data_IF_317804955388
#
_entry.id   IF_317804955388
#
_cell.length_a   1.000
_cell.length_b   1.000
_cell.length_c   1.000
_cell.angle_alpha   90.00
_cell.angle_beta   90.00
_cell.angle_gamma   90.00
#
_symmetry.space_group_name_H-M   'P 1'
#
loop_
_entity.id
_entity.type
_entity.pdbx_description
1 polymer ?
#
# COMPACT_ATOMS: atom_id res chain seq x y z
N UNK A 1 26.84 35.60 12.81
CA UNK A 1 27.37 35.68 14.28
C UNK A 1 26.36 35.78 15.58
N UNK A 2 26.01 34.51 16.05
CA UNK A 2 25.48 34.17 17.60
C UNK A 2 24.46 34.57 18.04
N UNK A 3 23.23 33.87 18.18
CA UNK A 3 22.12 34.25 19.32
C UNK A 3 22.84 34.65 20.60
N UNK A 4 22.41 35.82 21.39
CA UNK A 4 22.05 35.80 22.64
C UNK A 4 21.40 36.96 23.16
N UNK A 5 19.71 36.99 23.93
CA UNK A 5 19.66 37.87 24.71
C UNK A 5 17.96 38.21 24.84
N UNK A 6 17.03 37.28 25.23
CA UNK A 6 16.25 37.80 26.08
C UNK A 6 15.60 37.36 26.99
N UNK A 7 16.16 37.92 28.37
CA UNK A 7 15.63 37.56 29.83
C UNK A 7 16.11 38.57 30.57
N UNK A 8 15.05 39.80 30.25
CA UNK A 8 15.12 40.77 31.47
C UNK A 8 13.45 41.54 32.03
N UNK A 9 13.05 41.18 32.74
CA UNK A 9 12.04 42.00 34.13
C UNK A 9 10.96 40.61 34.64
N UNK A 10 10.62 41.22 35.55
CA UNK A 10 10.57 41.59 36.71
C UNK A 10 10.27 40.40 38.10
N UNK A 11 10.41 40.19 39.34
CA UNK A 11 10.93 41.55 39.99
C UNK A 11 10.19 40.82 41.39
N UNK A 12 10.55 40.33 42.33
CA UNK A 12 10.05 40.04 43.84
C UNK A 12 9.22 40.06 44.75
N UNK A 13 8.49 39.27 45.15
CA UNK A 13 8.39 38.90 46.60
C UNK A 13 6.35 38.40 47.29
N UNK A 14 6.29 37.38 47.45
CA UNK A 14 4.97 36.63 48.31
C UNK A 14 5.67 35.94 48.92
N UNK A 15 5.46 35.65 50.51
CA UNK A 15 5.58 34.61 51.11
C UNK A 15 4.73 33.04 50.89
N UNK A 16 4.94 32.30 50.35
CA UNK A 16 4.52 31.37 49.70
C UNK A 16 4.77 30.19 50.70
N UNK A 17 3.93 29.38 51.30
CA UNK A 17 4.71 27.64 51.73
C UNK A 17 5.38 27.15 51.21
N UNK A 18 6.40 26.72 51.66
CA UNK A 18 7.38 25.26 50.99
C UNK A 18 6.35 24.42 51.48
N UNK A 19 5.67 24.15 50.02
CA UNK A 19 5.04 22.36 49.44
C UNK A 19 6.11 21.61 49.10
N UNK A 20 6.36 20.71 49.81
CA UNK A 20 7.43 19.68 49.45
C UNK A 20 7.03 19.75 47.93
N UNK A 21 8.19 19.43 46.42
CA UNK A 21 7.78 19.18 45.96
C UNK A 21 8.14 17.42 45.77
N UNK A 22 6.70 16.62 45.85
CA UNK A 22 6.64 15.16 46.05
C UNK A 22 6.98 14.83 44.32
N UNK A 23 8.30 14.29 44.74
CA UNK A 23 8.92 14.06 42.74
C UNK A 23 7.39 13.46 42.09
N UNK A 24 7.29 14.52 41.24
CA UNK A 24 6.40 14.32 39.84
C UNK A 24 6.50 12.71 39.42
N UNK A 25 7.83 11.83 38.78
CA UNK A 25 8.05 10.60 38.56
C UNK A 25 7.86 9.50 39.28
N UNK A 26 7.28 10.03 40.69
CA UNK A 26 6.97 9.20 41.94
C UNK A 26 5.79 8.90 41.51
N UNK A 27 4.46 10.42 41.60
CA UNK A 27 3.34 10.33 41.83
C UNK A 27 2.69 9.53 40.22
N UNK A 28 3.63 10.05 39.06
CA UNK A 28 3.24 9.60 37.95
C UNK A 28 3.12 8.29 37.51
N UNK A 29 4.96 7.42 38.19
CA UNK A 29 4.70 6.27 38.13
C UNK A 29 3.89 5.22 38.76
N UNK A 30 3.34 5.79 40.01
CA UNK A 30 2.61 5.18 40.62
C UNK A 30 0.88 5.26 40.33
N UNK A 31 0.41 6.10 39.38
CA UNK A 31 -0.74 6.27 38.61
C UNK A 31 -0.09 5.43 37.54
N UNK A 32 0.62 5.37 36.89
CA UNK A 32 0.88 3.90 35.69
C UNK A 32 1.01 2.56 36.10
N UNK A 33 1.24 2.73 37.38
CA UNK A 33 1.24 1.30 37.94
C UNK A 33 0.06 0.90 38.50
N UNK A 34 -0.92 1.46 38.43
CA UNK A 34 -2.13 1.48 39.23
C UNK A 34 -3.17 1.44 37.60
N UNK A 35 -2.55 1.52 36.48
CA UNK A 35 -3.09 0.77 34.93
C UNK A 35 -2.05 0.17 34.62
N UNK A 36 -2.18 -1.22 35.10
CA UNK A 36 -1.48 -2.32 34.41
C UNK A 36 -1.15 -2.11 32.86
N UNK A 37 0.03 -1.67 32.12
CA UNK A 37 0.23 -1.79 30.99
C UNK A 37 1.69 -1.40 30.88
N UNK A 38 2.62 -2.08 31.57
CA UNK A 38 4.34 -1.96 31.19
C UNK A 38 4.46 -2.43 29.55
N UNK A 39 4.35 -1.62 28.64
CA UNK A 39 4.11 -1.94 26.79
C UNK A 39 5.01 -0.44 26.46
N UNK A 40 5.63 -0.58 25.70
CA UNK A 40 6.18 0.08 24.48
C UNK A 40 5.46 1.08 23.89
N UNK A 41 5.16 2.88 23.66
CA UNK A 41 4.37 3.83 23.46
C UNK A 41 4.79 3.21 21.85
N UNK A 42 4.16 2.33 21.22
CA UNK A 42 4.23 1.97 19.51
C UNK A 42 3.16 2.98 19.44
N UNK A 43 3.96 3.96 18.74
CA UNK A 43 3.76 5.05 17.53
C UNK A 43 3.40 4.21 15.80
N UNK A 44 2.57 4.15 16.15
CA UNK A 44 1.75 3.80 14.54
C UNK A 44 1.93 5.02 13.45
N UNK A 45 2.46 4.48 12.84
CA UNK A 45 3.42 5.12 11.54
C UNK A 45 3.31 4.57 10.17
N UNK A 46 2.75 5.70 9.21
CA UNK A 46 2.43 5.15 7.88
C UNK A 46 3.34 5.26 6.83
N UNK A 47 4.18 4.18 6.25
CA UNK A 47 5.06 4.02 5.34
C UNK A 47 5.07 5.29 4.11
N UNK A 48 6.43 6.36 4.43
CA UNK A 48 6.15 7.17 3.05
C UNK A 48 6.20 6.38 1.74
N UNK A 49 5.71 6.84 0.97
CA UNK A 49 5.33 6.44 -0.59
C UNK A 49 6.95 7.38 -0.90
N UNK A 50 7.61 6.19 -2.15
CA UNK A 50 8.77 6.62 -2.78
C UNK A 50 8.41 6.11 -3.91
N UNK A 51 9.44 6.81 -4.95
CA UNK A 51 9.40 6.21 -6.48
C UNK A 51 9.28 4.75 -6.42
N UNK A 52 8.40 4.41 -7.56
CA UNK A 52 8.56 3.32 -8.21
C UNK A 52 9.97 2.82 -8.79
N UNK A 53 11.05 4.10 -8.82
CA UNK A 53 11.76 3.55 -10.19
C UNK A 53 11.13 2.79 -11.69
N UNK A 54 12.61 2.65 -12.58
CA UNK A 54 12.53 2.25 -13.88
C UNK A 54 12.03 0.64 -14.08
N UNK A 55 12.18 0.28 -12.80
CA UNK A 55 12.35 -1.13 -13.12
C UNK A 55 11.17 -2.01 -12.43
N UNK A 56 9.93 -1.15 -12.23
CA UNK A 56 8.72 -2.88 -12.57
C UNK A 56 8.45 -3.09 -13.07
N UNK A 57 7.97 -4.62 -13.38
CA UNK A 57 6.76 -4.86 -13.81
C UNK A 57 6.11 -5.67 -13.09
N UNK A 58 4.91 -5.80 -13.42
CA UNK A 58 3.60 -7.00 -12.57
C UNK A 58 3.70 -7.61 -13.35
N UNK A 59 4.51 -9.18 -13.25
CA UNK A 59 4.52 -10.61 -14.81
C UNK A 59 3.64 -11.43 -13.52
N UNK A 60 2.89 -11.01 -12.83
CA UNK A 60 1.55 -11.53 -12.18
C UNK A 60 2.13 -13.02 -11.25
N UNK A 61 3.43 -13.04 -10.79
CA UNK A 61 3.78 -14.01 -10.01
C UNK A 61 3.64 -14.26 -9.02
N UNK A 62 2.80 -15.06 -8.00
CA UNK A 62 2.56 -15.56 -6.70
C UNK A 62 3.20 -16.73 -6.64
N UNK A 63 5.38 -16.44 -5.23
CA UNK A 63 5.53 -16.71 -4.94
C UNK A 63 6.39 -16.56 -4.26
N UNK A 64 7.02 -17.61 -2.72
CA UNK A 64 7.68 -17.27 -1.84
C UNK A 64 9.13 -16.91 -2.13
N UNK A 65 9.60 -18.27 -2.36
CA UNK A 65 11.21 -18.31 -3.84
C UNK A 65 11.03 -17.12 -4.96
N UNK A 66 11.53 -16.28 -4.51
CA UNK A 66 11.91 -15.36 -6.22
C UNK A 66 13.28 -15.53 -6.40
N UNK A 67 14.02 -15.95 -5.73
CA UNK A 67 15.53 -16.11 -6.65
C UNK A 67 15.49 -16.64 -7.83
N UNK A 68 14.59 -17.45 -8.59
CA UNK A 68 15.31 -19.04 -9.52
C UNK A 68 16.41 -19.30 -9.38
N UNK A 69 16.48 -19.87 -8.55
CA UNK A 69 18.15 -20.69 -8.21
C UNK A 69 19.53 -19.37 -8.48
N UNK A 70 19.26 -18.10 -8.76
CA UNK A 70 20.38 -17.33 -8.41
C UNK A 70 21.11 -17.61 -7.54
N UNK A 71 22.43 -16.99 -7.54
CA UNK A 71 23.13 -16.94 -6.47
C UNK A 71 23.31 -15.34 -5.58
N UNK A 72 23.47 -15.73 -4.34
CA UNK A 72 23.52 -14.79 -3.40
C UNK A 72 23.70 -15.20 -1.92
N UNK A 73 23.91 -14.08 -1.17
CA UNK A 73 23.21 -14.61 0.36
C UNK A 73 21.88 -14.51 0.69
N UNK A 74 21.79 -15.83 1.34
CA UNK A 74 20.13 -15.84 1.78
C UNK A 74 19.78 -14.68 2.21
N UNK A 75 18.16 -14.40 2.43
CA UNK A 75 17.97 -13.39 2.99
C UNK A 75 16.25 -13.76 3.02
N UNK A 76 15.87 -14.22 3.75
CA UNK A 76 14.60 -14.45 4.31
C UNK A 76 13.80 -13.24 5.07
N UNK A 77 13.04 -12.63 4.30
CA UNK A 77 12.19 -11.39 4.64
C UNK A 77 10.64 -11.86 4.84
N UNK A 78 10.05 -11.15 6.08
CA UNK A 78 9.24 -11.34 6.73
C UNK A 78 8.71 -9.47 6.78
N UNK A 79 7.63 -9.43 6.08
CA UNK A 79 6.88 -7.74 5.72
C UNK A 79 5.58 -7.69 6.29
N UNK A 80 5.59 -7.68 7.33
CA UNK A 80 3.80 -6.72 8.57
C UNK A 80 3.22 -5.84 7.85
N UNK A 81 2.10 -6.24 7.82
CA UNK A 81 1.31 -4.91 7.12
C UNK A 81 0.29 -4.65 8.37
N UNK A 82 0.59 -3.18 8.22
CA UNK A 82 -0.21 -2.71 9.53
C UNK A 82 -1.23 -1.51 8.85
N UNK A 83 -2.21 -1.32 9.56
CA UNK A 83 -3.28 -0.33 8.91
C UNK A 83 -2.73 1.07 10.00
N UNK A 84 -3.33 2.41 9.85
CA UNK A 84 -3.34 3.42 10.96
C UNK A 84 -3.32 3.15 12.43
N UNK A 85 -4.37 2.45 12.32
CA UNK A 85 -5.12 2.19 14.28
C UNK A 85 -3.24 0.65 14.32
N UNK A 86 -2.40 0.43 13.91
CA UNK A 86 -1.56 -0.21 14.35
C UNK A 86 -2.32 -2.11 14.10
N UNK A 87 -3.79 -2.38 13.70
CA UNK A 87 -4.09 -3.85 13.36
C UNK A 87 -3.37 -4.57 11.80
N UNK A 88 -2.72 -5.54 12.21
CA UNK A 88 -2.82 -6.20 10.79
C UNK A 88 -3.14 -6.43 10.09
N UNK A 89 -2.92 -6.58 8.70
CA UNK A 89 -3.84 -6.18 7.34
C UNK A 89 -3.85 -7.42 6.43
N UNK A 90 -4.70 -8.24 7.09
CA UNK A 90 -4.52 -9.83 5.93
C UNK A 90 -5.57 -9.13 4.28
N UNK A 91 -5.30 -10.18 3.46
CA UNK A 91 -5.32 -10.39 2.55
C UNK A 91 -4.96 -9.25 1.22
N UNK A 92 -4.12 -8.31 1.41
CA UNK A 92 -3.07 -7.17 0.57
C UNK A 92 -2.40 -7.90 0.25
N UNK A 93 -2.00 -7.62 -1.14
CA UNK A 93 -0.60 -8.09 -2.08
C UNK A 93 0.41 -7.13 -1.45
N UNK A 94 1.61 -8.25 -1.01
CA UNK A 94 2.88 -7.31 -1.13
C UNK A 94 3.17 -7.66 -2.23
N UNK A 95 4.23 -6.94 -3.22
CA UNK A 95 4.67 -6.92 -4.49
C UNK A 95 6.33 -6.52 -4.10
N UNK A 96 7.17 -7.40 -4.15
CA UNK A 96 8.67 -7.54 -3.89
C UNK A 96 9.35 -7.23 -5.30
N UNK A 97 10.25 -6.12 -5.65
CA UNK A 97 11.17 -6.64 -6.84
C UNK A 97 12.43 -5.82 -6.22
N UNK A 98 13.59 -6.72 -6.65
CA UNK A 98 15.03 -6.36 -6.53
C UNK A 98 16.21 -6.70 -7.71
N UNK A 99 17.36 -5.87 -7.45
CA UNK A 99 18.44 -6.49 -8.14
C UNK A 99 18.86 -7.69 -7.37
N UNK A 100 19.50 -8.50 -8.57
CA UNK A 100 20.65 -9.65 -8.25
C UNK A 100 21.68 -9.11 -7.41
N UNK A 101 22.17 -10.77 -7.04
CA UNK A 101 23.69 -9.76 -6.01
C UNK A 101 24.69 -8.60 -7.01
N UNK A 102 24.93 -9.14 -8.09
CA UNK A 102 25.65 -8.04 -9.12
C UNK A 102 24.69 -6.98 -9.76
N UNK A 103 23.66 -6.38 -8.96
CA UNK A 103 23.38 -4.94 -9.19
C UNK A 103 21.91 -5.23 -10.57
N UNK A 104 21.51 -6.54 -11.00
CA UNK A 104 20.95 -6.50 -12.18
C UNK A 104 19.91 -6.52 -11.97
N UNK A 105 18.66 -5.96 -12.80
CA UNK A 105 17.08 -6.33 -12.47
C UNK A 105 16.28 -7.11 -13.70
N UNK A 106 15.58 -8.40 -13.10
CA UNK A 106 15.24 -9.06 -14.00
C UNK A 106 14.02 -8.22 -15.01
N UNK A 107 14.04 -8.56 -16.65
CA UNK A 107 13.38 -8.03 -17.50
C UNK A 107 13.70 -6.68 -18.03
N UNK A 108 14.71 -6.22 -18.08
CA UNK A 108 15.65 -5.44 -18.30
C UNK A 108 17.14 -5.71 -18.45
N UNK A 109 17.64 -4.67 -20.27
CA UNK A 109 18.93 -5.17 -20.67
C UNK A 109 19.15 -6.05 -21.04
N UNK A 110 20.41 -6.72 -20.19
CA UNK A 110 20.37 -8.04 -20.94
C UNK A 110 19.32 -9.36 -20.23
N UNK A 111 18.76 -9.14 -19.31
CA UNK A 111 17.58 -9.58 -18.97
C UNK A 111 16.43 -9.97 -19.11
N UNK A 112 15.87 -9.20 -20.59
CA UNK A 112 14.55 -9.57 -21.04
C UNK A 112 14.05 -10.58 -21.04
N UNK A 113 12.76 -10.96 -20.42
CA UNK A 113 11.88 -12.14 -20.66
C UNK A 113 12.34 -12.68 -19.11
N UNK A 114 13.68 -12.76 -18.48
CA UNK A 114 13.99 -13.11 -17.01
C UNK A 114 12.66 -12.41 -16.11
N UNK A 115 12.45 -12.84 -14.91
CA UNK A 115 11.44 -12.86 -13.63
C UNK A 115 12.36 -12.89 -12.49
N UNK A 116 13.66 -13.18 -12.21
CA UNK A 116 13.81 -13.35 -10.63
C UNK A 116 14.04 -11.92 -10.11
N UNK A 117 14.19 -11.99 -8.57
CA UNK A 117 13.84 -11.30 -7.80
C UNK A 117 12.93 -10.70 -8.21
N UNK A 118 11.43 -11.24 -8.22
CA UNK A 118 10.38 -10.79 -8.14
C UNK A 118 9.28 -11.13 -7.65
N UNK A 119 8.96 -11.11 -6.82
CA UNK A 119 7.15 -12.06 -6.48
C UNK A 119 5.98 -11.18 -5.58
N UNK A 120 4.87 -12.16 -5.95
CA UNK A 120 3.89 -11.19 -4.58
C UNK A 120 3.08 -12.37 -3.91
N UNK A 121 3.16 -12.00 -3.08
CA UNK A 121 2.82 -12.48 -1.74
C UNK A 121 1.47 -11.65 -0.94
N UNK A 122 0.08 -12.53 -0.84
CA UNK A 122 -0.44 -12.10 0.54
C UNK A 122 -0.42 -12.51 1.40
N UNK A 123 -0.87 -10.84 2.11
CA UNK A 123 -0.51 -11.09 3.91
C UNK A 123 -1.38 -12.06 4.75
N UNK A 124 -0.99 -13.09 5.81
CA UNK A 124 -1.84 -13.78 6.00
C UNK A 124 -2.75 -12.86 7.28
N UNK A 125 -3.38 -13.73 8.20
CA UNK A 125 -4.32 -13.29 9.36
C UNK A 125 -3.42 -12.51 10.26
N UNK A 126 -2.16 -12.31 10.69
CA UNK A 126 -1.72 -11.73 11.10
C UNK A 126 -0.73 -10.63 10.17
N UNK A 127 -1.39 -10.41 9.11
CA UNK A 127 -0.28 -9.04 8.47
C UNK A 127 0.51 -9.36 7.55
N UNK A 128 1.18 -10.59 7.48
CA UNK A 128 2.50 -11.21 7.59
C UNK A 128 2.92 -11.68 6.07
N UNK A 129 3.65 -10.93 5.28
CA UNK A 129 4.07 -11.78 3.39
C UNK A 129 4.96 -12.32 3.87
N UNK A 130 5.93 -13.30 3.35
CA UNK A 130 7.29 -13.84 3.64
C UNK A 130 7.32 -14.52 2.28
N UNK A 131 8.94 -13.37 1.68
CA UNK A 131 9.66 -14.16 0.73
C UNK A 131 11.11 -14.77 1.47
N UNK A 132 11.24 -15.91 0.22
CA UNK A 132 12.66 -16.31 0.20
C UNK A 132 13.46 -15.77 -0.97
N UNK A 133 14.64 -15.24 -0.52
CA UNK A 133 15.46 -14.20 -2.09
C UNK A 133 17.06 -14.14 -1.32
N UNK A 134 18.13 -13.31 -2.39
CA UNK A 134 18.97 -12.79 -1.47
C UNK A 134 19.14 -11.75 -1.77
N UNK A 135 20.39 -11.22 -0.37
CA UNK A 135 20.59 -9.75 -0.41
C UNK A 135 20.74 -9.12 -1.62
N UNK A 136 19.97 -7.87 -2.17
CA UNK A 136 20.51 -7.14 -3.37
C UNK A 136 21.91 -6.95 -3.22
N UNK A 137 22.23 -6.80 -4.85
CA UNK A 137 23.18 -5.85 -5.28
C UNK A 137 23.30 -4.82 -5.14
N UNK A 138 23.94 -3.44 -5.36
CA UNK A 138 24.61 -2.46 -5.61
C UNK A 138 24.57 -1.80 -7.29
N UNK A 139 23.72 -0.75 -7.32
CA UNK A 139 24.01 -0.18 -8.61
C UNK A 139 24.48 1.19 -8.14
N UNK A 140 25.32 1.69 -9.32
CA UNK A 140 25.77 3.23 -9.39
C UNK A 140 24.85 4.24 -8.69
N UNK A 141 24.99 5.00 -7.85
CA UNK A 141 24.27 6.01 -7.02
C UNK A 141 22.74 5.57 -6.34
N UNK A 142 22.95 4.60 -6.21
CA UNK A 142 21.33 3.92 -5.05
C UNK A 142 22.71 3.68 -4.13
N UNK A 143 22.06 3.79 -2.66
CA UNK A 143 21.98 3.10 -1.63
C UNK A 143 21.20 1.39 -1.93
N UNK A 144 21.80 0.49 -0.85
CA UNK A 144 21.23 -0.85 -1.40
C UNK A 144 20.03 -1.22 -0.90
N UNK A 145 19.08 -1.53 -1.76
CA UNK A 145 17.22 -1.56 -1.39
C UNK A 145 16.72 -2.58 -2.32
N UNK A 146 15.99 -2.91 -1.66
CA UNK A 146 14.51 -3.57 -2.15
C UNK A 146 13.37 -3.16 -2.43
N UNK A 147 12.64 -3.06 -3.44
CA UNK A 147 11.58 -2.16 -4.06
C UNK A 147 10.28 -2.94 -3.21
N UNK A 148 9.54 -2.29 -3.00
CA UNK A 148 7.88 -2.42 -2.65
C UNK A 148 6.68 -1.93 -2.59
N UNK A 149 5.55 -2.40 -3.20
CA UNK A 149 4.23 -2.01 -3.65
C UNK A 149 3.43 -2.79 -2.29
N UNK A 150 2.61 -2.21 -1.66
CA UNK A 150 0.99 -2.93 -1.30
C UNK A 150 -0.01 -2.50 -2.09
N UNK A 151 -1.00 -3.52 -2.41
CA UNK A 151 -1.67 -2.87 -3.13
C UNK A 151 -3.22 -3.95 -3.17
N UNK A 152 -4.11 -3.87 -3.32
CA UNK A 152 -5.34 -5.15 -3.93
C UNK A 152 -4.74 -5.08 -5.52
N UNK A 153 -5.81 -6.08 -6.45
CA UNK A 153 -5.94 -6.34 -7.38
C UNK A 153 -6.03 -5.12 -7.91
N UNK A 154 -6.92 -4.14 -7.71
CA UNK A 154 -7.46 -2.96 -8.65
C UNK A 154 -6.78 -1.62 -7.73
N UNK A 155 -5.94 -1.52 -6.80
CA UNK A 155 -5.59 -0.43 -6.16
C UNK A 155 -4.33 -0.62 -5.38
N UNK A 156 -3.92 0.58 -5.58
CA UNK A 156 -2.23 0.59 -4.94
C UNK A 156 -2.05 1.57 -3.26
N UNK A 157 -1.99 1.32 -2.33
CA UNK A 157 -1.67 2.28 -1.14
C UNK A 157 -0.72 2.92 -0.89
N UNK A 158 0.40 1.69 -1.05
CA UNK A 158 2.01 1.91 -1.12
C UNK A 158 2.78 1.90 -1.96
N UNK A 159 3.34 2.68 -2.94
CA UNK A 159 4.61 2.15 -3.53
C UNK A 159 6.10 2.76 -2.44
N UNK A 160 7.04 2.24 -2.56
CA UNK A 160 7.88 2.88 -2.00
C UNK A 160 9.29 1.35 -2.15
N UNK A 161 10.48 1.86 -0.83
CA UNK A 161 11.53 0.75 -0.76
C UNK A 161 11.81 0.91 0.18
N UNK A 162 12.80 -0.08 1.04
CA UNK A 162 13.15 -0.29 2.55
C UNK A 162 14.38 0.13 1.45
N UNK A 163 15.86 0.32 2.45
CA UNK A 163 17.30 0.30 2.91
C UNK A 163 17.60 -0.47 3.69
N UNK A 164 18.99 -1.19 3.81
CA UNK A 164 19.37 -1.92 4.88
C UNK A 164 20.34 -1.29 5.87
N UNK A 165 20.74 -1.43 6.89
CA UNK A 165 21.97 -0.73 7.86
C UNK A 165 23.36 -0.60 7.21
N UNK A 166 23.83 0.48 6.85
CA UNK A 166 25.36 0.55 6.29
C UNK A 166 26.08 -0.02 6.66
N UNK A 167 26.44 -0.33 7.99
CA UNK A 167 26.80 -1.54 8.52
C UNK A 167 26.98 -2.91 8.34
N UNK A 168 25.30 -3.58 8.11
CA UNK A 168 25.15 -4.79 7.26
C UNK A 168 25.22 -4.95 5.80
N UNK A 169 25.78 -3.71 5.27
CA UNK A 169 25.79 -3.23 3.95
C UNK A 169 27.51 -4.26 3.87
N UNK A 170 28.30 -3.39 4.63
CA UNK A 170 29.50 -3.46 4.48
C UNK A 170 29.99 -5.17 5.00
N UNK A 171 28.96 -5.42 5.56
CA UNK A 171 29.06 -7.23 6.05
C UNK A 171 29.13 -7.71 4.92
N UNK A 172 27.86 -7.81 4.47
CA UNK A 172 27.56 -8.61 3.27
C UNK A 172 28.32 -8.31 2.04
N UNK A 173 29.09 -6.86 1.55
CA UNK A 173 30.12 -6.91 0.57
C UNK A 173 31.44 -7.39 0.89
N UNK A 174 31.47 -7.57 2.26
CA UNK A 174 32.55 -8.07 2.36
C UNK A 174 32.56 -9.28 2.24
N UNK A 175 31.86 -10.46 1.63
CA UNK A 175 31.63 -11.64 1.65
C UNK A 175 32.18 -12.17 0.01
N UNK A 176 32.78 -13.44 0.29
CA UNK A 176 33.35 -13.92 -0.88
C UNK A 176 32.43 -13.72 -2.59
N UNK A 177 31.19 -13.98 -1.94
CA UNK A 177 30.07 -13.99 -3.02
C UNK A 177 29.59 -12.55 -3.55
N UNK A 178 30.32 -11.79 -2.90
CA UNK A 178 29.65 -10.11 -3.23
C UNK A 178 30.90 -9.24 -3.51
N UNK A 179 32.06 -9.61 -2.84
CA UNK A 179 33.04 -8.62 -2.82
C UNK A 179 34.17 -8.94 -4.53
N UNK A 180 33.78 -9.25 -5.39
CA UNK A 180 33.74 -8.96 -6.71
C UNK A 180 33.43 -7.69 -6.93
N UNK A 181 32.23 -7.47 -6.46
CA UNK A 181 31.47 -6.63 -6.96
C UNK A 181 32.23 -4.84 -5.84
N UNK A 182 32.83 -5.58 -4.60
CA UNK A 182 33.55 -4.44 -3.58
C UNK A 182 31.79 -3.67 -2.94
N UNK A 183 32.38 -2.45 -2.28
CA UNK A 183 31.45 -2.07 -1.46
C UNK A 183 30.55 -1.24 -2.05
N UNK A 184 29.45 -0.56 -1.71
CA UNK A 184 28.59 0.50 -2.22
C UNK A 184 28.87 1.42 -1.76
N UNK A 185 29.24 2.30 -2.84
CA UNK A 185 30.12 3.84 -2.46
C UNK A 185 28.72 4.64 -2.00
N UNK A 186 27.56 4.32 -1.68
CA UNK A 186 26.35 5.70 -1.85
C UNK A 186 25.99 4.90 -0.52
N UNK A 187 26.22 5.28 0.55
CA UNK A 187 25.22 5.26 2.24
C UNK A 187 24.49 5.55 1.90
N UNK A 188 22.61 5.12 2.94
CA UNK A 188 21.39 5.15 2.91
C UNK A 188 21.36 7.01 3.14
N UNK A 189 21.89 7.82 3.98
CA UNK A 189 22.35 8.90 4.44
C UNK A 189 22.49 9.96 2.95
N UNK A 190 23.43 9.44 1.91
CA UNK A 190 24.20 9.77 0.41
C UNK A 190 22.83 9.40 -0.86
N UNK A 191 21.74 8.74 -0.61
CA UNK A 191 21.25 8.25 -1.51
C UNK A 191 20.00 9.30 -1.77
N UNK A 192 19.81 9.76 -2.76
CA UNK A 192 18.66 11.00 -2.98
C UNK A 192 17.77 10.84 -2.74
N UNK A 193 17.12 9.41 -2.49
CA UNK A 193 15.57 8.98 -2.65
C UNK A 193 15.41 8.85 -0.87
N UNK A 194 16.72 7.97 -0.45
CA UNK A 194 16.25 7.66 1.18
C UNK A 194 16.50 9.16 1.84
N UNK A 195 17.50 10.07 1.69
CA UNK A 195 17.88 10.92 1.89
C UNK A 195 16.79 12.34 2.34
N UNK A 196 15.58 12.35 1.46
CA UNK A 196 14.65 12.95 1.30
C UNK A 196 13.72 12.32 2.15
N UNK A 197 13.73 11.13 2.67
CA UNK A 197 12.71 10.42 2.84
C UNK A 197 12.64 9.87 4.79
N UNK A 198 13.58 10.78 5.34
CA UNK A 198 14.06 10.01 6.97
C UNK A 198 14.41 8.63 6.52
N UNK A 199 15.67 8.21 6.27
CA UNK A 199 15.75 7.04 6.31
C UNK A 199 15.70 6.05 7.43
N UNK A 200 15.62 6.36 8.74
CA UNK A 200 15.44 5.72 9.76
C UNK A 200 14.26 4.76 9.82
N UNK A 201 13.18 5.02 9.26
CA UNK A 201 11.58 4.46 9.00
C UNK A 201 11.62 3.88 7.77
N UNK A 202 12.79 3.93 6.89
CA UNK A 202 12.71 2.97 5.50
C UNK A 202 14.29 1.63 5.66
N UNK A 203 14.47 1.52 7.06
CA UNK A 203 15.47 0.57 7.01
C UNK A 203 14.93 -0.77 7.33
N UNK A 204 15.29 -1.87 6.60
CA UNK A 204 14.68 -3.24 6.88
C UNK A 204 15.42 -3.90 7.72
N UNK A 205 15.88 -4.38 8.85
CA UNK A 205 16.90 -4.86 9.92
C UNK A 205 16.72 -6.47 8.65
N UNK A 206 17.70 -6.87 8.89
CA UNK A 206 18.83 -8.08 8.33
C UNK A 206 19.57 -8.07 9.67
N UNK A 207 19.31 -9.44 10.44
CA UNK A 207 20.11 -10.52 11.06
C UNK A 207 20.66 -11.53 10.85
N UNK A 208 21.70 -11.90 11.01
CA UNK A 208 22.12 -13.21 11.02
C UNK A 208 21.35 -14.37 11.49
N UNK A 209 20.77 -15.26 10.45
CA UNK A 209 20.24 -16.28 11.36
C UNK A 209 20.39 -17.73 11.72
N UNK A 210 21.87 -17.95 11.29
CA UNK A 210 23.18 -18.93 11.87
C UNK A 210 22.99 -20.15 10.37
N UNK A 211 21.90 -19.56 9.36
CA UNK A 211 22.25 -20.79 8.14
C UNK A 211 22.97 -20.33 7.11
N UNK A 212 23.80 -19.51 7.44
CA UNK A 212 24.84 -18.69 6.56
C UNK A 212 23.61 -17.60 5.69
N UNK A 213 23.21 -17.12 5.89
CA UNK A 213 22.15 -15.95 5.28
C UNK A 213 21.93 -14.96 6.62
N UNK A 214 20.52 -14.30 6.23
CA UNK A 214 19.83 -13.19 7.34
C UNK A 214 18.42 -13.56 7.19
N UNK A 215 17.86 -13.10 8.16
CA UNK A 215 16.26 -12.72 8.40
C UNK A 215 16.49 -11.04 8.41
N UNK A 216 15.67 -11.04 7.52
CA UNK A 216 14.72 -9.46 7.35
C UNK A 216 13.69 -9.32 8.01
N UNK A 217 13.10 -8.17 8.87
CA UNK A 217 12.44 -7.48 8.84
C UNK A 217 11.39 -6.77 8.93
N UNK A 218 10.11 -6.14 8.53
CA UNK A 218 9.98 -5.13 7.94
C UNK A 218 8.37 -4.71 8.46
N UNK A 219 8.06 -3.31 9.01
CA UNK A 219 6.85 -3.25 9.23
C UNK A 219 6.04 -2.07 8.31
N UNK A 220 5.34 -2.76 7.47
CA UNK A 220 4.89 -1.77 6.45
C UNK A 220 3.29 -0.95 6.92
N UNK A 221 3.36 0.35 7.18
CA UNK A 221 2.07 0.75 7.76
C UNK A 221 1.40 1.70 6.55
N UNK A 222 -0.14 1.11 6.05
CA UNK A 222 -1.24 1.55 5.13
C UNK A 222 -1.87 2.49 5.77
N UNK A 223 -2.52 3.75 4.69
CA UNK A 223 -3.70 3.90 5.42
C UNK A 223 -4.84 3.58 4.67
N UNK A 224 -5.26 2.33 5.56
CA UNK A 224 -6.48 1.54 4.98
C UNK A 224 -7.39 1.72 6.31
N UNK A 225 -8.72 1.90 6.04
CA UNK A 225 -9.62 1.73 6.74
C UNK A 225 -9.99 0.17 7.44
N UNK A 226 -9.84 -0.51 8.38
CA UNK A 226 -9.53 -1.78 8.83
C UNK A 226 -9.36 -3.19 7.93
N UNK A 227 -9.19 -4.53 8.25
CA UNK A 227 -8.59 -5.43 8.15
C UNK A 227 -9.82 -5.84 6.90
N UNK A 228 -9.04 -6.61 6.09
CA UNK A 228 -9.97 -7.18 4.63
C UNK A 228 -10.10 -8.27 4.96
N UNK A 229 -11.60 -8.42 5.50
CA UNK A 229 -11.86 -9.63 4.65
C UNK A 229 -12.38 -9.38 3.59
N UNK A 230 -12.28 -10.15 2.70
CA UNK A 230 -12.51 -10.38 1.37
C UNK A 230 -13.05 -9.07 0.50
N UNK A 231 -12.44 -8.71 -0.63
CA UNK A 231 -12.64 -7.37 -1.11
C UNK A 231 -13.46 -7.68 -2.19
N UNK A 232 -14.97 -7.00 -1.49
CA UNK A 232 -15.95 -6.26 -2.50
C UNK A 232 -15.70 -5.23 -2.65
N UNK A 233 -14.82 -5.01 -3.78
CA UNK A 233 -14.03 -3.70 -4.36
C UNK A 233 -15.17 -2.62 -4.17
N UNK A 234 -15.06 -1.90 -3.55
CA UNK A 234 -15.66 -0.41 -3.13
C UNK A 234 -14.97 0.31 -4.20
N UNK A 235 -15.76 0.70 -5.19
CA UNK A 235 -15.62 2.02 -5.78
C UNK A 235 -15.21 3.39 -5.24
N UNK A 236 -14.06 3.57 -6.02
CA UNK A 236 -14.06 5.15 -5.12
C UNK A 236 -14.93 6.39 -5.74
N UNK A 237 -15.67 5.83 -6.73
CA UNK A 237 -16.30 7.09 -7.43
C UNK A 237 -17.99 6.41 -8.02
N UNK A 238 -18.66 7.80 -7.92
CA UNK A 238 -19.83 6.94 -8.71
C UNK A 238 -19.88 7.14 -10.51
N UNK A 239 -20.41 6.20 -11.34
CA UNK A 239 -20.26 5.57 -12.41
C UNK A 239 -21.26 4.78 -13.18
N UNK A 240 -21.79 5.58 -13.86
CA UNK A 240 -22.80 4.41 -14.77
C UNK A 240 -22.23 3.94 -16.33
N UNK A 241 -21.70 3.23 -16.38
CA UNK A 241 -20.98 2.22 -17.71
C UNK A 241 -21.39 2.04 -18.52
N UNK A 242 -21.09 2.08 -19.87
CA UNK A 242 -21.97 1.74 -21.46
C UNK A 242 -22.44 0.59 -20.89
N UNK A 243 -23.48 0.00 -21.71
CA UNK A 243 -24.47 -1.14 -21.36
C UNK A 243 -23.94 -2.33 -22.38
N UNK A 244 -23.75 -3.67 -22.05
CA UNK A 244 -23.25 -4.21 -23.25
C UNK A 244 -23.74 -5.61 -23.30
N UNK A 245 -24.20 -6.06 -24.41
CA UNK A 245 -24.01 -5.27 -26.04
C UNK A 245 -24.63 -4.31 -26.40
N UNK A 246 -24.11 -3.31 -26.89
CA UNK A 246 -25.08 -2.12 -27.18
C UNK A 246 -24.54 -2.13 -29.02
N UNK A 247 -25.14 -1.84 -30.09
CA UNK A 247 -26.97 -2.67 -30.24
C UNK A 247 -26.98 -3.91 -28.79
N UNK A 248 -27.92 -3.68 -28.52
CA UNK A 248 -28.25 -4.94 -27.97
C UNK A 248 -29.63 -5.71 -28.64
N UNK A 249 -30.21 -6.98 -28.64
CA UNK A 249 -30.86 -7.76 -28.59
C UNK A 249 -31.41 -8.92 -28.10
N UNK A 250 -32.73 -8.96 -27.64
CA UNK A 250 -33.17 -8.05 -26.60
C UNK A 250 -32.82 -7.76 -25.32
N UNK A 251 -31.28 -8.42 -24.72
CA UNK A 251 -31.02 -8.04 -23.53
C UNK A 251 -29.42 -7.61 -23.30
N UNK A 252 -29.36 -6.53 -22.67
CA UNK A 252 -27.95 -6.11 -21.82
C UNK A 252 -27.89 -5.83 -20.60
N UNK A 253 -26.52 -5.42 -20.53
CA UNK A 253 -26.24 -5.30 -19.21
C UNK A 253 -25.72 -4.57 -18.90
N UNK A 254 -25.81 -3.21 -17.74
CA UNK A 254 -26.09 -2.12 -17.59
C UNK A 254 -25.18 -2.07 -16.17
N UNK A 255 -23.43 -1.67 -15.90
CA UNK A 255 -22.61 -1.37 -15.30
C UNK A 255 -22.65 -0.35 -14.78
N UNK A 256 -22.76 -0.08 -13.03
CA UNK A 256 -22.76 1.03 -12.19
C UNK A 256 -21.64 0.77 -11.35
N UNK A 257 -21.38 2.12 -10.56
CA UNK A 257 -20.74 1.86 -9.72
C UNK A 257 -21.25 2.93 -8.61
N UNK A 258 -21.21 2.30 -6.92
CA UNK A 258 -21.60 3.05 -6.00
C UNK A 258 -20.72 3.87 -5.22
N UNK A 259 -19.87 4.86 -5.10
CA UNK A 259 -19.29 5.29 -4.43
C UNK A 259 -19.39 5.42 -2.72
N UNK A 260 -19.98 5.90 -2.35
CA UNK A 260 -20.80 5.55 -0.76
C UNK A 260 -22.58 5.23 -0.96
N UNK A 261 -21.98 4.72 0.69
CA UNK A 261 -23.96 3.98 0.36
C UNK A 261 -25.20 4.81 0.39
N UNK A 262 -25.68 5.09 -0.34
CA UNK A 262 -26.90 5.87 -0.99
C UNK A 262 -27.81 5.16 -1.25
N UNK A 263 -29.25 6.12 -1.70
CA UNK A 263 -30.20 5.80 -2.27
C UNK A 263 -30.10 6.11 -3.75
N UNK A 264 -30.30 4.55 -4.36
CA UNK A 264 -29.50 4.42 -5.91
C UNK A 264 -31.19 4.50 -6.59
N UNK A 265 -31.33 4.97 -8.16
CA UNK A 265 -32.19 4.87 -8.77
C UNK A 265 -31.67 4.72 -10.19
N UNK A 266 -31.90 3.57 -11.16
CA UNK A 266 -31.89 3.33 -12.31
C UNK A 266 -32.84 3.26 -13.19
N UNK A 267 -33.06 3.84 -13.90
CA UNK A 267 -34.24 4.32 -14.79
C UNK A 267 -34.24 4.38 -16.29
N UNK A 268 -34.89 3.59 -16.82
CA UNK A 268 -35.05 3.75 -18.32
C UNK A 268 -35.59 4.72 -18.97
N UNK A 269 -35.66 5.48 -20.19
CA UNK A 269 -36.45 6.30 -20.76
C UNK A 269 -36.07 6.36 -22.36
N UNK A 270 -37.57 6.46 -22.88
CA UNK A 270 -37.71 6.70 -24.26
C UNK A 270 -37.41 8.04 -24.98
N UNK A 271 -36.83 8.15 -26.09
CA UNK A 271 -36.72 9.98 -26.75
C UNK A 271 -37.25 10.69 -26.44
N UNK A 272 -38.61 10.34 -25.95
CA UNK A 272 -39.71 11.49 -25.51
C UNK A 272 -39.19 12.14 -24.04
N UNK A 273 -38.42 11.35 -23.39
CA UNK A 273 -37.94 11.70 -22.13
C UNK A 273 -39.10 10.51 -20.85
N UNK A 274 -40.19 9.97 -21.14
CA UNK A 274 -41.27 9.67 -20.55
C UNK A 274 -40.15 8.02 -19.98
N UNK A 275 -40.64 8.03 -18.76
CA UNK A 275 -40.43 6.90 -18.24
C UNK A 275 -40.50 5.64 -18.47
N UNK A 276 -39.96 4.44 -19.07
CA UNK A 276 -40.36 3.74 -19.47
C UNK A 276 -40.67 2.06 -18.80
N UNK A 277 -39.43 1.65 -17.52
CA UNK A 277 -38.93 1.14 -16.64
C UNK A 277 -38.14 1.56 -15.55
N UNK A 278 -38.63 1.34 -14.41
CA UNK A 278 -37.49 1.74 -13.30
C UNK A 278 -36.66 -0.10 -13.10
N UNK A 279 -35.33 -0.25 -13.07
CA UNK A 279 -34.54 -1.43 -12.73
C UNK A 279 -34.23 -1.34 -11.12
N UNK A 280 -33.60 -0.06 -10.13
CA UNK A 280 -33.31 0.01 -9.36
C UNK A 280 -33.88 1.01 -8.81
N UNK A 281 -34.35 0.73 -7.36
CA UNK A 281 -35.18 1.81 -6.44
C UNK A 281 -34.85 1.76 -5.29
N UNK A 282 -33.48 1.35 -4.84
CA UNK A 282 -32.94 1.28 -2.93
C UNK A 282 -31.89 1.69 -2.67
N UNK A 283 -32.18 1.79 -1.36
CA UNK A 283 -30.68 2.18 -1.04
C UNK A 283 -29.64 1.30 -1.34
N UNK A 284 -28.32 1.30 -1.81
CA UNK A 284 -27.38 0.37 -1.70
C UNK A 284 -26.28 0.69 -1.14
N UNK A 285 -25.03 -0.25 -0.84
CA UNK A 285 -24.08 -0.19 -0.09
C UNK A 285 -23.10 0.55 -1.00
N UNK A 286 -21.75 1.30 -0.95
CA UNK A 286 -20.91 0.81 -1.80
C UNK A 286 -20.80 -0.32 -2.08
N UNK A 287 -20.14 -0.47 -3.71
CA UNK A 287 -19.78 -1.94 -4.60
C UNK A 287 -20.10 -1.08 -6.16
N UNK A 288 -19.47 -2.52 -7.17
CA UNK A 288 -19.60 -2.32 -8.32
C UNK A 288 -21.11 -3.32 -8.09
N UNK A 289 -21.86 -3.02 -9.60
CA UNK A 289 -23.63 -3.64 -9.79
C UNK A 289 -23.46 -3.46 -11.00
N UNK A 290 -23.95 -4.86 -11.40
CA UNK A 290 -24.51 -5.09 -12.68
C UNK A 290 -25.92 -5.62 -12.45
N UNK A 291 -26.76 -4.63 -14.00
CA UNK A 291 -28.66 -5.40 -13.96
C UNK A 291 -28.40 -5.73 -15.69
N UNK A 292 -29.61 -6.57 -15.56
CA UNK A 292 -29.59 -7.33 -16.42
C UNK A 292 -30.88 -6.57 -16.99
N UNK A 293 -31.16 -5.60 -18.58
CA UNK A 293 -31.94 -5.26 -19.12
C UNK A 293 -32.82 -6.00 -20.14
N UNK A 294 -34.17 -6.58 -19.66
CA UNK A 294 -34.89 -7.28 -20.91
C UNK A 294 -35.98 -6.33 -21.37
N UNK A 295 -35.57 -5.91 -22.56
CA UNK A 295 -36.68 -5.06 -23.89
C UNK A 295 -37.97 -5.41 -24.29
N UNK A 296 -38.08 -6.78 -24.07
CA UNK A 296 -39.13 -7.46 -24.32
C UNK A 296 -40.41 -7.29 -24.19
N UNK A 297 -41.44 -6.50 -25.30
CA UNK A 297 -42.30 -5.71 -25.50
C UNK A 297 -42.14 -3.95 -25.91
N UNK A 298 -40.76 -3.63 -26.04
CA UNK A 298 -40.55 -2.44 -26.55
C UNK A 298 -40.11 -1.78 -28.35
N UNK A 299 -40.47 -1.42 -28.75
CA UNK A 299 -39.96 -1.28 -30.42
C UNK A 299 -38.63 -0.79 -30.01
N UNK A 300 -38.20 -1.08 -31.30
CA UNK A 300 -36.25 -0.93 -32.33
C UNK A 300 -36.67 0.30 -32.24
N UNK A 301 -35.61 0.98 -31.45
CA UNK A 301 -35.11 2.16 -31.47
C UNK A 301 -33.95 2.73 -30.29
N UNK A 302 -33.97 4.34 -29.86
CA UNK A 302 -32.77 4.43 -29.04
C UNK A 302 -33.45 4.80 -27.50
N UNK A 303 -32.75 4.49 -26.45
CA UNK A 303 -33.05 4.52 -25.10
C UNK A 303 -32.19 5.03 -24.71
N UNK A 304 -32.65 5.84 -23.37
CA UNK A 304 -31.76 6.27 -22.10
C UNK A 304 -31.91 5.35 -20.69
N UNK A 305 -30.71 5.31 -20.24
CA UNK A 305 -30.93 5.20 -18.56
C UNK A 305 -30.09 6.04 -18.29
N UNK A 306 -30.51 6.51 -17.08
CA UNK A 306 -30.18 7.11 -15.80
C UNK A 306 -29.87 6.77 -14.72
N UNK A 307 -28.84 6.73 -14.14
CA UNK A 307 -28.47 6.78 -12.74
C UNK A 307 -28.61 7.66 -12.28
N UNK A 308 -29.24 7.59 -10.85
CA UNK A 308 -29.13 8.55 -9.85
C UNK A 308 -28.58 7.84 -9.02
N UNK A 309 -27.38 8.40 -7.79
CA UNK A 309 -27.23 8.01 -6.87
C UNK A 309 -26.34 9.13 -5.48
N UNK A 310 -27.19 9.00 -4.52
CA UNK A 310 -27.51 10.66 -3.97
C UNK A 310 -27.19 11.99 -4.78
N UNK A 311 -26.19 13.16 -5.11
CA UNK A 311 -26.14 13.95 -5.57
C UNK A 311 -25.48 13.48 -6.90
N UNK A 312 -25.23 12.28 -6.93
CA UNK A 312 -24.59 11.73 -8.89
C UNK A 312 -25.83 11.68 -9.38
N UNK A 313 -25.71 12.34 -11.12
CA UNK A 313 -26.64 12.13 -12.08
C UNK A 313 -25.85 11.68 -12.95
N UNK A 314 -26.10 10.58 -13.94
CA UNK A 314 -25.50 10.45 -15.32
C UNK A 314 -26.29 9.54 -15.77
N UNK A 315 -26.74 9.97 -17.11
CA UNK A 315 -27.84 9.46 -18.04
C UNK A 315 -26.99 8.68 -19.58
N UNK A 316 -26.83 7.84 -19.92
CA UNK A 316 -26.12 7.13 -20.96
C UNK A 316 -27.18 6.68 -21.95
N UNK A 317 -27.03 6.34 -23.23
CA UNK A 317 -27.40 5.91 -24.76
C UNK A 317 -27.50 4.46 -24.91
N UNK A 318 -28.77 3.85 -25.22
CA UNK A 318 -28.54 2.57 -25.77
C UNK A 318 -29.14 2.24 -26.71
N UNK A 319 -29.04 1.52 -28.14
CA UNK A 319 -29.72 1.38 -29.15
C UNK A 319 -30.07 -0.38 -28.69
N UNK A 320 -31.69 -0.41 -28.76
CA UNK A 320 -32.19 -1.66 -29.14
C UNK A 320 -32.48 -2.24 -30.17
N UNK A 321 -32.11 -2.94 -31.28
CA UNK A 321 -32.32 -3.32 -33.06
C UNK A 321 -33.11 -4.95 -32.32
N UNK A 322 -33.99 -5.23 -32.97
CA UNK A 322 -34.50 -6.24 -33.38
C UNK A 322 -34.76 -7.11 -34.86
#
# INVERSE_FOLDING_TARGET
MKRRDLLKGLGLVGLGTMLPLVNTEKAISKAMNAMGKTGAVDTCWLTPALTEGPYYINPNLFRQDITEGRPGMPLHMKINVINYNCDPVSGVLVDVWHADKDGNYSGFNGFVGQTFMRGIQPTNSQGLAEFDTVYPGWYQGRATHIHFKVRLTASTYVTSQFCFPDETNNTVYATPEYVGRGPNPTTNAADSIFHEALPQYLVMTATPNGNGGYDGEYTIGIDSPTSIGDPEVQPNEFALKQNYPNPFNPSTVIPYQIAQNSDVQLIIYNTMGQKVRTLVNQRQNAGSYEIKFNANGLSSGYYFYKLIAGGFVQTKEMLLIK
#
